data_IF_146627372419
#
_entry.id   IF_146627372419
#
_cell.length_a   1.000
_cell.length_b   1.000
_cell.length_c   1.000
_cell.angle_alpha   90.00
_cell.angle_beta   90.00
_cell.angle_gamma   90.00
#
_symmetry.space_group_name_H-M   'P 1'
#
loop_
_entity.id
_entity.type
_entity.pdbx_description
1 polymer ?
#
# COMPACT_ATOMS: atom_id res chain seq x y z
N UNK A 1 -8.92 30.31 -5.57
CA UNK A 1 -8.04 29.41 -5.73
C UNK A 1 -7.96 28.20 -4.91
N UNK A 2 -7.49 26.96 -5.19
CA UNK A 2 -7.38 26.06 -4.73
C UNK A 2 -6.18 25.99 -3.82
N UNK A 3 -6.22 25.82 -2.34
CA UNK A 3 -4.90 25.98 -1.93
C UNK A 3 -3.69 24.94 -2.16
N UNK A 4 -2.59 25.21 -2.60
CA UNK A 4 -1.44 24.25 -2.61
C UNK A 4 -1.46 23.59 -1.42
N UNK A 5 -2.01 22.25 -1.65
CA UNK A 5 -1.37 21.25 -0.49
C UNK A 5 -0.55 21.45 0.26
N UNK A 6 0.04 22.27 1.31
CA UNK A 6 1.23 21.24 1.80
C UNK A 6 1.42 20.44 2.31
N UNK A 7 2.32 20.07 1.53
CA UNK A 7 3.40 18.44 2.23
C UNK A 7 3.94 19.30 3.18
N UNK A 8 3.80 18.49 4.35
CA UNK A 8 3.94 18.90 5.81
C UNK A 8 5.16 17.32 5.83
N UNK A 9 6.29 17.78 6.64
CA UNK A 9 7.22 16.56 7.40
C UNK A 9 6.75 15.54 7.52
N UNK A 10 6.99 14.37 6.89
CA UNK A 10 6.05 12.93 7.39
C UNK A 10 4.79 12.95 6.40
N UNK A 11 4.83 13.72 5.12
CA UNK A 11 3.23 13.45 4.11
C UNK A 11 3.89 12.68 2.56
N UNK A 12 5.09 12.25 3.23
CA UNK A 12 5.75 11.37 2.15
C UNK A 12 4.65 10.51 1.40
N UNK A 13 4.16 10.06 -0.27
CA UNK A 13 3.64 8.94 -0.33
C UNK A 13 4.68 8.26 -1.09
N UNK A 14 4.79 6.65 -1.00
CA UNK A 14 5.55 6.41 -2.08
C UNK A 14 4.87 6.43 -3.32
N UNK A 15 5.29 6.40 -4.64
CA UNK A 15 4.97 6.21 -6.48
C UNK A 15 4.88 4.59 -6.23
N UNK A 16 3.57 4.68 -6.93
CA UNK A 16 3.21 3.15 -6.94
C UNK A 16 4.04 2.33 -7.93
N UNK A 17 5.19 2.76 -8.90
CA UNK A 17 5.83 2.14 -9.44
C UNK A 17 7.46 1.76 -8.63
N UNK A 18 7.64 2.55 -7.93
CA UNK A 18 8.56 1.82 -6.85
C UNK A 18 8.55 1.08 -5.80
N UNK A 19 7.11 0.93 -5.40
CA UNK A 19 6.67 0.15 -4.52
C UNK A 19 6.76 -1.45 -5.32
N UNK A 20 5.83 -1.16 -6.93
CA UNK A 20 6.41 -2.44 -7.55
C UNK A 20 7.67 -3.55 -7.97
N UNK A 21 8.53 -2.37 -7.81
CA UNK A 21 9.71 -2.65 -8.31
C UNK A 21 10.46 -3.13 -6.95
N UNK A 22 10.28 -2.35 -5.88
CA UNK A 22 10.08 -2.96 -4.51
C UNK A 22 10.10 -4.77 -4.67
N UNK A 23 8.41 -4.55 -4.63
CA UNK A 23 7.99 -5.68 -4.32
C UNK A 23 8.09 -7.12 -5.42
N UNK A 24 8.59 -6.67 -6.67
CA UNK A 24 9.58 -7.23 -7.53
C UNK A 24 10.77 -8.00 -6.94
N UNK A 25 11.35 -7.51 -6.41
CA UNK A 25 12.73 -7.43 -5.76
C UNK A 25 12.53 -8.68 -3.96
N UNK A 26 11.57 -8.16 -3.40
CA UNK A 26 11.02 -9.04 -2.24
C UNK A 26 10.48 -10.30 -3.15
N UNK A 27 9.87 -10.29 -4.11
CA UNK A 27 9.31 -11.97 -4.26
C UNK A 27 10.64 -13.18 -4.72
N UNK A 28 11.61 -12.48 -5.19
CA UNK A 28 13.04 -13.18 -5.49
C UNK A 28 13.12 -13.40 -4.20
N UNK A 29 13.24 -12.85 -2.95
CA UNK A 29 14.17 -13.13 -1.79
C UNK A 29 13.35 -14.11 -1.22
N UNK A 30 11.78 -13.79 -1.12
CA UNK A 30 10.46 -14.48 -0.29
C UNK A 30 9.27 -14.97 -1.17
N UNK A 31 9.25 -15.70 -1.78
CA UNK A 31 8.71 -16.14 -2.84
C UNK A 31 6.97 -16.00 -2.23
N UNK A 32 6.65 -16.57 -1.14
CA UNK A 32 5.40 -17.68 -0.89
C UNK A 32 5.41 -16.80 0.60
N UNK A 33 4.99 -15.67 0.98
CA UNK A 33 4.23 -15.20 2.14
C UNK A 33 3.38 -15.22 2.28
N UNK A 34 3.07 -15.62 3.50
CA UNK A 34 1.11 -15.92 3.86
C UNK A 34 0.63 -14.81 4.55
N UNK A 35 1.86 -13.79 4.88
CA UNK A 35 1.17 -12.15 5.89
C UNK A 35 1.80 -11.42 5.03
N UNK A 36 1.35 -10.29 4.94
CA UNK A 36 1.97 -8.88 4.63
C UNK A 36 1.77 -7.92 5.45
N UNK A 37 2.63 -7.48 5.84
CA UNK A 37 2.37 -5.88 7.30
C UNK A 37 3.05 -4.78 6.58
N UNK A 38 2.35 -3.73 6.51
CA UNK A 38 2.71 -2.69 6.24
C UNK A 38 2.37 -1.60 7.43
N UNK A 39 3.29 -1.21 8.29
CA UNK A 39 3.31 -0.34 9.02
C UNK A 39 3.49 1.00 8.36
N UNK A 40 3.24 1.99 8.84
CA UNK A 40 3.08 3.31 8.09
C UNK A 40 2.24 3.49 6.99
N UNK A 41 1.45 2.58 6.48
CA UNK A 41 0.75 2.18 4.93
C UNK A 41 0.59 3.64 4.09
N UNK A 42 0.22 4.85 4.82
CA UNK A 42 -0.28 5.80 4.18
C UNK A 42 -1.70 5.72 3.05
N UNK A 43 -1.00 5.81 1.69
CA UNK A 43 -2.29 5.51 0.78
C UNK A 43 -2.20 4.26 0.14
N UNK A 44 -1.55 2.96 0.90
CA UNK A 44 -1.56 2.15 0.51
C UNK A 44 -0.70 1.22 -1.18
N UNK A 45 0.23 2.01 -1.14
CA UNK A 45 1.68 1.79 -2.24
C UNK A 45 1.89 0.52 -2.58
N UNK A 46 2.63 -0.26 -1.16
CA UNK A 46 3.18 -1.24 -0.98
C UNK A 46 2.21 -2.71 -1.05
N UNK A 47 0.58 -1.81 0.05
CA UNK A 47 -0.34 -3.18 -0.05
C UNK A 47 -0.59 -3.69 -1.71
N UNK A 48 -0.92 -2.52 -2.20
CA UNK A 48 -1.37 -2.74 -3.75
C UNK A 48 -0.67 -3.74 -4.48
N UNK A 49 0.70 -3.03 -4.44
CA UNK A 49 1.60 -3.77 -5.08
C UNK A 49 1.78 -5.07 -4.36
N UNK A 50 1.51 -5.49 -3.39
CA UNK A 50 1.64 -6.69 -2.42
C UNK A 50 0.58 -7.96 -3.40
N UNK A 51 -0.78 -6.95 -3.50
CA UNK A 51 -1.66 -7.44 -3.59
C UNK A 51 -1.78 -8.58 -4.82
N UNK A 52 -1.35 -7.45 -5.81
CA UNK A 52 -1.48 -7.79 -7.33
C UNK A 52 -0.14 -8.97 -7.45
N UNK A 53 0.61 -9.08 -6.58
CA UNK A 53 1.86 -10.07 -6.96
C UNK A 53 1.67 -11.67 -5.86
N UNK A 54 0.92 -11.25 -5.07
CA UNK A 54 0.74 -12.45 -4.69
C UNK A 54 -0.71 -12.95 -4.07
N UNK A 55 -2.07 -11.99 -4.36
CA UNK A 55 -3.04 -12.37 -4.35
C UNK A 55 -3.92 -13.04 -3.46
N UNK A 56 -5.17 -13.99 -3.48
CA UNK A 56 -5.50 -14.46 -2.26
C UNK A 56 -5.06 -15.35 -1.72
N UNK A 57 -3.44 -15.65 -1.69
CA UNK A 57 -2.55 -16.59 -1.33
C UNK A 57 -1.76 -15.57 -0.34
N UNK A 58 -2.25 -14.90 0.05
CA UNK A 58 -1.62 -13.96 1.65
C UNK A 58 -2.30 -13.32 1.94
N UNK A 59 -2.25 -12.66 3.56
CA UNK A 59 -3.26 -11.88 4.14
C UNK A 59 -2.40 -10.58 4.17
N UNK A 60 -2.99 -9.09 3.82
CA UNK A 60 -2.22 -7.96 3.72
C UNK A 60 -3.23 -7.20 5.13
N UNK A 61 -2.11 -6.95 5.72
CA UNK A 61 -2.41 -5.95 7.18
C UNK A 61 -1.58 -4.32 6.83
N UNK A 62 -2.77 -3.15 6.67
CA UNK A 62 -1.88 -1.78 6.39
C UNK A 62 -2.40 -1.53 7.75
N UNK A 63 -1.32 -0.50 8.45
CA UNK A 63 -1.36 0.01 9.44
C UNK A 63 -0.93 1.58 9.57
N UNK A 64 -1.70 2.89 9.75
CA UNK A 64 -1.46 4.07 9.93
C UNK A 64 -2.19 5.02 10.62
N UNK A 65 -1.48 5.74 11.51
CA UNK A 65 -2.42 6.98 12.16
C UNK A 65 -2.89 7.69 11.69
N UNK A 66 -2.93 7.96 10.58
CA UNK A 66 -4.02 8.64 9.93
C UNK A 66 -5.09 8.57 8.90
N UNK A 67 -5.95 8.30 10.08
CA UNK A 67 -7.23 7.77 9.35
C UNK A 67 -7.43 8.15 8.19
N UNK A 68 -7.49 9.24 7.78
CA UNK A 68 -7.88 9.40 6.25
C UNK A 68 -7.28 8.73 5.32
N UNK A 69 -6.17 8.50 5.40
CA UNK A 69 -5.14 7.37 4.67
C UNK A 69 -5.64 6.06 4.58
N UNK A 70 -6.15 5.43 5.84
CA UNK A 70 -7.22 4.31 6.17
C UNK A 70 -8.28 4.25 5.25
N UNK A 71 -9.00 5.06 5.47
CA UNK A 71 -10.61 5.36 4.74
C UNK A 71 -10.18 5.24 3.14
N UNK A 72 -9.42 6.14 2.62
CA UNK A 72 -8.77 6.09 1.11
C UNK A 72 -8.14 4.82 0.81
N UNK A 73 -7.56 4.57 1.15
CA UNK A 73 -6.75 3.33 0.83
C UNK A 73 -7.85 1.78 0.76
N UNK A 74 -9.37 2.01 2.25
CA UNK A 74 -10.22 0.84 1.94
C UNK A 74 -10.83 0.97 0.98
N UNK A 75 -11.18 2.39 0.40
CA UNK A 75 -12.36 2.49 -0.67
C UNK A 75 -11.87 2.21 -1.68
N UNK A 76 -10.30 2.49 -2.32
CA UNK A 76 -9.32 2.05 -3.65
C UNK A 76 -9.31 0.53 -3.32
N UNK A 77 -9.30 0.00 -2.61
CA UNK A 77 -9.32 -1.73 -2.29
C UNK A 77 -10.78 -2.54 -2.90
N UNK A 78 -11.85 -1.79 -2.39
CA UNK A 78 -13.31 -2.45 -2.42
C UNK A 78 -13.76 -2.04 -3.80
N UNK A 79 -13.53 -1.02 -4.55
CA UNK A 79 -13.54 -0.72 -5.63
C UNK A 79 -13.13 -1.42 -6.85
N UNK A 80 -11.73 -2.19 -6.56
CA UNK A 80 -11.37 -2.80 -7.17
C UNK A 80 -11.24 -4.40 -7.37
N UNK A 81 -12.30 -4.72 -6.58
CA UNK A 81 -12.70 -6.15 -6.80
C UNK A 81 -11.90 -7.48 -6.05
N UNK A 82 -11.54 -7.42 -5.12
CA UNK A 82 -10.76 -8.68 -3.72
C UNK A 82 -11.07 -8.25 -2.69
N UNK A 83 -11.78 -7.93 -1.66
CA UNK A 83 -11.99 -8.38 -0.31
C UNK A 83 -13.34 -8.08 0.17
#
# INVERSE_FOLDING_TARGET
MPSKRKIEFGDFQTPLELAIEVIALVKDLFPYPSFIVEPTCGLGSFIKASMNKWGDSCYYYGFDINKKYIRELRSNIIENGNL
#
